data_IF_689139458301
#
_entry.id   IF_689139458301
#
_cell.length_a   1.000
_cell.length_b   1.000
_cell.length_c   1.000
_cell.angle_alpha   90.00
_cell.angle_beta   90.00
_cell.angle_gamma   90.00
#
_symmetry.space_group_name_H-M   'P 1'
#
loop_
_entity.id
_entity.type
_entity.pdbx_description
1 polymer ?
#
# COMPACT_ATOMS: atom_id res chain seq x y z
N UNK A 1 25.61 -27.22 9.63
CA UNK A 1 24.09 -27.48 9.08
C UNK A 1 23.32 -26.75 9.85
N UNK A 2 23.37 -25.22 9.47
CA UNK A 2 22.66 -24.02 10.70
C UNK A 2 21.53 -23.71 10.06
N UNK A 3 20.78 -23.56 11.12
CA UNK A 3 19.37 -23.58 11.25
C UNK A 3 18.86 -22.26 10.17
N UNK A 4 17.57 -22.39 9.44
CA UNK A 4 16.87 -21.71 8.65
C UNK A 4 15.61 -21.22 9.37
N UNK A 5 15.47 -22.00 10.33
CA UNK A 5 14.53 -21.45 11.02
C UNK A 5 13.87 -19.87 11.84
N UNK A 6 14.63 -19.13 11.01
CA UNK A 6 14.42 -17.60 11.49
C UNK A 6 14.35 -16.89 9.61
N UNK A 7 14.23 -17.28 9.26
CA UNK A 7 13.82 -16.78 7.45
C UNK A 7 12.36 -16.83 7.14
N UNK A 8 11.60 -17.89 7.69
CA UNK A 8 10.10 -18.34 7.60
C UNK A 8 9.62 -17.08 8.53
N UNK A 9 10.21 -16.45 9.36
CA UNK A 9 9.21 -15.12 10.52
C UNK A 9 9.35 -14.26 9.65
N UNK A 10 10.39 -13.79 9.26
CA UNK A 10 10.53 -12.41 8.20
C UNK A 10 9.63 -12.58 7.15
N UNK A 11 9.54 -13.72 6.43
CA UNK A 11 8.87 -13.90 4.77
C UNK A 11 7.54 -13.90 5.56
N UNK A 12 6.91 -13.98 6.37
CA UNK A 12 5.31 -14.33 6.78
C UNK A 12 4.90 -12.87 7.08
N UNK A 13 6.10 -12.17 7.83
CA UNK A 13 5.76 -10.49 8.00
C UNK A 13 5.51 -9.64 6.79
N UNK A 14 6.02 -10.06 5.99
CA UNK A 14 6.51 -9.09 4.49
C UNK A 14 4.94 -9.63 3.70
N UNK A 15 4.96 -10.79 3.81
CA UNK A 15 3.28 -11.37 2.57
C UNK A 15 2.04 -10.75 3.37
N UNK A 16 2.21 -10.65 5.01
CA UNK A 16 0.87 -10.68 5.84
C UNK A 16 1.28 -9.02 5.82
N UNK A 17 1.64 -8.08 5.55
CA UNK A 17 1.51 -6.93 5.43
C UNK A 17 1.25 -6.63 3.85
N UNK A 18 1.41 -7.42 2.99
CA UNK A 18 1.08 -7.31 1.22
C UNK A 18 -0.02 -7.62 1.09
N UNK A 19 -0.60 -8.80 2.08
CA UNK A 19 -2.21 -9.14 1.99
C UNK A 19 -3.16 -8.43 3.01
N UNK A 20 -2.52 -7.76 4.08
CA UNK A 20 -3.50 -6.42 4.61
C UNK A 20 -3.65 -5.09 3.65
N UNK A 21 -2.29 -4.58 2.72
CA UNK A 21 -2.50 -3.51 2.13
C UNK A 21 -3.54 -3.93 0.56
N UNK A 22 -3.41 -5.13 0.28
CA UNK A 22 -4.32 -5.78 -0.77
C UNK A 22 -5.95 -5.73 -0.42
N UNK A 23 -6.08 -6.27 0.65
CA UNK A 23 -7.25 -6.03 1.30
C UNK A 23 -7.75 -4.31 1.72
N UNK A 24 -6.80 -3.48 2.13
CA UNK A 24 -7.30 -2.19 2.55
C UNK A 24 -7.77 -1.46 1.06
N UNK A 25 -6.81 -2.37 -0.29
CA UNK A 25 -6.88 -1.72 -1.55
C UNK A 25 -8.22 -1.87 -1.97
N UNK A 26 -8.45 -3.30 -1.93
CA UNK A 26 -9.63 -4.12 -2.56
C UNK A 26 -11.08 -3.21 -1.86
N UNK A 27 -11.14 -3.08 -0.33
CA UNK A 27 -11.95 -2.59 0.28
C UNK A 27 -12.17 -0.94 -0.33
N UNK A 28 -10.86 -0.28 -0.40
CA UNK A 28 -11.20 1.48 -1.02
C UNK A 28 -11.68 1.32 -2.31
N UNK A 29 -11.24 0.03 -3.29
CA UNK A 29 -11.92 0.21 -4.82
C UNK A 29 -13.69 -0.14 -4.83
N UNK A 30 -13.95 -0.92 -4.06
CA UNK A 30 -15.06 -1.36 -3.59
C UNK A 30 -15.76 -0.18 -3.30
N UNK A 31 -15.77 1.15 -2.16
CA UNK A 31 -15.95 2.32 -2.04
C UNK A 31 -16.07 3.31 -3.37
N UNK A 32 -15.01 3.66 -3.84
CA UNK A 32 -14.89 4.01 -5.53
C UNK A 32 -15.90 3.65 -6.54
N UNK A 33 -16.34 2.61 -6.52
CA UNK A 33 -17.36 1.90 -6.91
C UNK A 33 -18.29 2.08 -6.63
N UNK A 34 -19.08 2.13 -5.45
CA UNK A 34 -20.08 2.95 -5.04
C UNK A 34 -20.50 3.98 -5.22
N UNK A 35 -19.59 5.33 -4.60
CA UNK A 35 -19.38 6.72 -5.13
C UNK A 35 -19.41 6.83 -7.03
N UNK A 36 -18.89 5.88 -7.38
CA UNK A 36 -18.88 6.37 -9.29
C UNK A 36 -20.38 5.78 -9.65
N UNK A 37 -21.06 5.27 -9.13
CA UNK A 37 -21.98 4.61 -8.88
C UNK A 37 -23.55 5.36 -8.64
N UNK A 38 -23.10 5.73 -7.42
CA UNK A 38 -24.66 7.20 -6.73
C UNK A 38 -24.01 8.56 -7.20
N UNK A 39 -23.34 9.03 -7.34
CA UNK A 39 -22.82 10.31 -7.66
C UNK A 39 -23.06 10.73 -8.95
N UNK A 40 -23.68 12.22 -9.03
CA UNK A 40 -23.65 12.50 -10.40
C UNK A 40 -22.67 12.84 -11.30
N UNK A 41 -21.65 13.72 -10.23
CA UNK A 41 -20.56 14.47 -10.28
C UNK A 41 -19.25 13.59 -9.49
N UNK A 42 -18.91 12.22 -10.13
CA UNK A 42 -18.38 11.91 -9.22
C UNK A 42 -16.71 11.83 -9.44
N UNK A 43 -16.20 12.72 -9.99
CA UNK A 43 -14.76 13.40 -10.37
C UNK A 43 -14.04 13.94 -9.30
N UNK A 44 -15.01 14.62 -8.72
CA UNK A 44 -14.10 15.69 -7.33
C UNK A 44 -14.67 14.48 -6.22
N UNK A 45 -15.27 13.74 -5.87
CA UNK A 45 -15.40 13.22 -4.88
C UNK A 45 -14.35 11.55 -5.21
N UNK A 46 -14.23 11.52 -6.05
CA UNK A 46 -12.96 10.10 -6.25
C UNK A 46 -11.49 11.02 -6.09
N UNK A 47 -11.37 12.13 -6.08
CA UNK A 47 -9.82 12.51 -5.64
C UNK A 47 -9.42 11.90 -4.41
N UNK A 48 -10.08 12.63 -3.33
CA UNK A 48 -9.78 11.74 -1.91
C UNK A 48 -9.16 10.15 -2.23
N UNK A 49 -10.20 9.35 -2.79
CA UNK A 49 -9.39 7.89 -2.87
C UNK A 49 -8.55 7.76 -4.10
N UNK A 50 -8.19 8.25 -4.73
CA UNK A 50 -7.33 7.94 -6.05
C UNK A 50 -5.58 8.59 -4.70
N UNK A 51 -5.87 9.81 -4.39
CA UNK A 51 -4.89 9.95 -3.02
C UNK A 51 -4.48 9.27 -2.48
N UNK A 52 -5.34 8.76 -1.43
CA UNK A 52 -4.91 7.57 -0.64
C UNK A 52 -4.76 6.21 -0.89
N UNK A 53 -5.15 6.12 -2.45
CA UNK A 53 -5.26 4.59 -2.93
C UNK A 53 -3.39 4.44 -3.78
N UNK A 54 -3.49 6.24 -4.37
CA UNK A 54 -1.67 6.36 -4.62
C UNK A 54 -0.39 6.31 -3.97
N UNK A 55 -0.98 6.84 -2.82
CA UNK A 55 -0.37 6.98 -1.73
C UNK A 55 0.24 5.72 -0.72
N UNK A 56 -1.15 4.71 -0.57
CA UNK A 56 -0.11 3.29 0.20
C UNK A 56 0.01 2.41 -1.26
N UNK A 57 0.04 2.74 -2.22
CA UNK A 57 0.48 1.93 -3.56
C UNK A 57 1.95 2.55 -2.77
N UNK A 58 2.59 3.75 -3.11
CA UNK A 58 3.87 4.26 -3.20
C UNK A 58 4.67 3.87 -1.79
N UNK A 59 3.54 3.63 -0.89
CA UNK A 59 4.35 2.94 0.71
C UNK A 59 4.80 2.14 0.81
N UNK A 60 3.93 1.00 0.56
CA UNK A 60 3.60 -0.63 0.17
C UNK A 60 4.45 -1.23 -0.65
N UNK A 61 4.51 -0.53 -1.71
CA UNK A 61 4.59 -1.46 -2.76
C UNK A 61 5.96 -0.76 -3.61
N UNK A 62 6.22 0.09 -3.42
CA UNK A 62 7.43 1.15 -4.01
C UNK A 62 8.70 0.88 -3.20
N UNK A 63 8.27 0.63 -1.97
CA UNK A 63 9.30 0.76 -0.97
C UNK A 63 10.01 2.02 -0.95
N UNK A 64 8.95 3.29 -0.88
CA UNK A 64 9.71 4.90 -1.34
C UNK A 64 9.96 4.93 0.24
N UNK A 65 9.85 4.41 1.35
CA UNK A 65 10.42 4.85 2.90
C UNK A 65 11.68 4.61 2.39
N UNK A 66 12.76 3.83 1.32
CA UNK A 66 13.55 3.66 1.31
C UNK A 66 14.90 4.82 0.57
N UNK A 67 14.05 5.17 -0.63
CA UNK A 67 14.17 6.67 -0.95
C UNK A 67 15.12 7.34 0.02
N UNK A 68 13.74 7.65 1.18
CA UNK A 68 14.03 8.71 2.14
C UNK A 68 15.80 8.76 2.74
N UNK A 69 16.12 7.08 2.87
CA UNK A 69 17.36 7.04 3.91
C UNK A 69 18.86 7.22 2.84
N UNK A 70 18.28 7.34 1.13
CA UNK A 70 19.59 8.07 0.84
C UNK A 70 19.99 9.12 0.81
N UNK A 71 18.91 9.93 1.27
CA UNK A 71 19.33 11.96 1.22
C UNK A 71 19.56 12.31 2.18
N UNK A 72 20.00 10.98 3.24
CA UNK A 72 20.42 11.82 4.85
C UNK A 72 21.80 10.92 5.06
N UNK A 73 22.31 10.53 4.31
CA UNK A 73 24.04 9.92 4.37
C UNK A 73 24.55 10.55 3.64
N UNK A 74 25.18 11.51 4.56
CA UNK A 74 26.75 12.29 4.41
C UNK A 74 27.86 10.83 4.46
N UNK A 75 28.37 10.83 3.31
CA UNK A 75 29.61 9.91 2.89
C UNK A 75 30.73 10.51 1.53
#
# INVERSE_FOLDING_TARGET
MSDNSNDTGGLSAVIQRGWLTAGALAVLTFIEYLVATSVDRPTLWLLPFIIAKGGLILEVFMHSSDLKTLDGGNA
#
